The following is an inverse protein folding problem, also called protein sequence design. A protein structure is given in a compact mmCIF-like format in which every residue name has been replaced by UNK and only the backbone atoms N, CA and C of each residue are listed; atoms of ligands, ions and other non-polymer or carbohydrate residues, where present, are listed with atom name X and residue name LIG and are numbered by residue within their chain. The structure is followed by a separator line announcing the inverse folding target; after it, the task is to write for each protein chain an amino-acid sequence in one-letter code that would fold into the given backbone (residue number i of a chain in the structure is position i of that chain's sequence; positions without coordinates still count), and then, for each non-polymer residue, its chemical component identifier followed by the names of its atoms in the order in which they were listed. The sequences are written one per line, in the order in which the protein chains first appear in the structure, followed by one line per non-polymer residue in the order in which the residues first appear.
data_IF_910561242111
#
_entry.id   IF_910561242111
#
_cell.length_a   1.000
_cell.length_b   1.000
_cell.length_c   1.000
_cell.angle_alpha   90.00
_cell.angle_beta   90.00
_cell.angle_gamma   90.00
#
_symmetry.space_group_name_H-M   'P 1'
#
loop_
_entity.id
_entity.type
_entity.pdbx_description
1 polymer ?
#
# COMPACT_ATOMS: atom_id res chain seq x y z
N UNK A 1 -6.00 -21.31 11.01
CA UNK A 1 -5.15 -20.81 11.88
C UNK A 1 -5.28 -19.71 12.12
N UNK A 2 -6.60 -19.45 13.21
CA UNK A 2 -7.59 -17.75 12.99
C UNK A 2 -6.53 -17.01 14.84
N UNK A 3 -5.80 -16.81 14.11
CA UNK A 3 -5.01 -16.08 15.05
C UNK A 3 -5.26 -14.46 15.04
N UNK A 4 -6.50 -14.24 15.17
CA UNK A 4 -7.18 -12.80 15.25
C UNK A 4 -5.97 -11.83 15.40
N UNK A 5 -6.41 -11.10 13.89
CA UNK A 5 -5.33 -9.91 13.88
C UNK A 5 -5.74 -8.68 15.16
N UNK A 6 -4.87 -8.35 15.67
CA UNK A 6 -5.27 -7.76 16.98
C UNK A 6 -5.50 -5.94 16.42
N UNK A 7 -6.28 -5.42 16.76
CA UNK A 7 -6.23 -3.84 16.19
C UNK A 7 -4.48 -2.78 16.50
N UNK A 8 -4.23 -2.35 15.81
CA UNK A 8 -3.40 -1.58 15.65
C UNK A 8 -1.83 -2.41 15.60
N UNK A 9 -1.96 -3.66 15.62
CA UNK A 9 -1.06 -4.40 15.27
C UNK A 9 0.16 -4.51 14.30
N UNK A 10 1.10 -4.79 13.90
CA UNK A 10 1.80 -5.10 12.54
C UNK A 10 0.98 -5.75 11.66
N UNK A 11 0.65 -6.48 12.03
CA UNK A 11 -0.42 -7.57 10.97
C UNK A 11 -1.21 -6.74 10.44
N UNK A 12 -2.07 -5.72 11.09
CA UNK A 12 -2.96 -5.03 10.80
C UNK A 12 -2.33 -3.87 9.74
N UNK A 13 -1.68 -3.61 10.02
CA UNK A 13 -0.70 -2.66 9.25
C UNK A 13 -0.06 -3.39 7.83
N UNK A 14 0.04 -4.46 7.97
CA UNK A 14 0.51 -5.75 6.82
C UNK A 14 -0.66 -5.63 5.93
N UNK A 15 -1.93 -5.94 6.54
CA UNK A 15 -3.26 -5.98 5.47
C UNK A 15 -3.63 -4.44 5.02
N UNK A 16 -3.14 -3.12 5.41
CA UNK A 16 -3.82 -2.23 5.16
C UNK A 16 -2.60 -1.86 3.92
N UNK A 17 -1.93 -2.53 4.25
CA UNK A 17 -0.53 -1.68 2.93
C UNK A 17 -1.07 -2.65 2.10
N UNK A 18 -1.70 -3.88 1.80
CA UNK A 18 -2.21 -4.98 0.36
C UNK A 18 -0.96 -5.60 -0.19
N UNK A 19 -0.01 -6.33 0.83
CA UNK A 19 1.23 -6.71 0.13
C UNK A 19 0.89 -7.44 -1.49
N UNK A 20 0.26 -7.94 -1.51
CA UNK A 20 -0.76 -7.99 -3.50
C UNK A 20 -0.65 -7.39 -4.40
N UNK A 21 -0.67 -6.10 -3.99
CA UNK A 21 -0.50 -4.66 -5.12
C UNK A 21 0.86 -4.43 -5.19
N UNK A 22 1.18 -4.49 -4.26
CA UNK A 22 2.89 -4.08 -4.27
C UNK A 22 3.61 -3.93 -5.39
N UNK A 23 4.03 -5.31 -5.99
CA UNK A 23 4.72 -5.45 -7.13
C UNK A 23 4.31 -4.83 -8.18
N UNK A 24 2.80 -4.59 -8.56
CA UNK A 24 2.46 -3.32 -9.45
C UNK A 24 3.32 -2.59 -9.69
N UNK A 25 3.47 -1.85 -8.53
CA UNK A 25 4.43 -0.14 -8.48
C UNK A 25 5.45 -0.55 -8.67
N UNK A 26 6.27 -1.62 -8.76
CA UNK A 26 7.43 -1.73 -9.19
C UNK A 26 7.75 -1.91 -10.97
N UNK A 27 6.78 -2.03 -11.51
CA UNK A 27 6.57 -2.32 -12.66
C UNK A 27 7.31 -1.65 -14.00
N UNK A 28 6.57 -0.15 -13.24
CA UNK A 28 7.23 1.29 -13.92
C UNK A 28 8.92 1.59 -13.86
N UNK A 29 9.32 1.36 -12.78
CA UNK A 29 10.64 1.28 -12.22
C UNK A 29 11.48 0.27 -12.76
N UNK A 30 10.95 -1.05 -13.29
CA UNK A 30 11.33 -2.08 -14.16
C UNK A 30 11.68 -1.69 -15.56
N UNK A 31 10.73 -0.89 -16.05
CA UNK A 31 10.45 -0.40 -17.61
C UNK A 31 11.43 0.56 -17.68
N UNK A 32 11.43 1.56 -16.51
CA UNK A 32 12.48 2.97 -17.03
C UNK A 32 13.88 2.27 -16.86
N UNK A 33 14.08 1.30 -16.31
CA UNK A 33 15.08 0.71 -15.93
C UNK A 33 16.09 0.33 -17.17
N UNK A 34 14.82 -0.55 -17.72
CA UNK A 34 15.54 -1.52 -18.86
C UNK A 34 15.45 -0.49 -20.19
N UNK A 35 14.94 0.36 -20.57
CA UNK A 35 14.84 1.61 -21.18
C UNK A 35 16.31 2.52 -20.90
N UNK A 36 16.58 2.75 -20.10
CA UNK A 36 17.77 2.93 -19.50
C UNK A 36 19.13 2.37 -19.88
N UNK A 37 18.98 0.88 -20.16
CA UNK A 37 19.89 -0.24 -20.32
C UNK A 37 20.35 0.17 -22.16
N UNK A 38 19.28 -0.01 -22.46
CA UNK A 38 19.51 0.38 -24.01
C UNK A 38 20.45 1.31 -24.94
N UNK A 39 20.23 2.69 -23.54
CA UNK A 39 21.29 4.07 -23.72
C UNK A 39 22.46 4.19 -22.71
N UNK A 40 23.14 2.67 -22.05
CA UNK A 40 24.39 2.43 -21.29
C UNK A 40 24.09 3.31 -20.25
N UNK A 41 22.49 3.83 -20.09
CA UNK A 41 22.44 5.01 -18.61
C UNK A 41 21.74 4.06 -17.47
N UNK A 42 22.17 2.85 -17.28
CA UNK A 42 21.35 2.90 -15.88
C UNK A 42 22.06 2.85 -14.35
N UNK A 43 21.34 3.59 -13.78
CA UNK A 43 22.05 4.09 -12.31
C UNK A 43 21.35 3.56 -11.42
N UNK A 44 22.01 2.42 -10.61
CA UNK A 44 21.46 1.37 -9.93
C UNK A 44 20.57 2.14 -8.49
N UNK A 45 21.37 3.46 -7.61
CA UNK A 45 20.91 4.21 -6.70
C UNK A 45 19.47 4.57 -7.03
N UNK A 46 19.70 5.38 -8.53
CA UNK A 46 18.08 5.74 -8.48
C UNK A 46 17.45 5.41 -9.00
N UNK A 47 17.70 4.07 -9.52
CA UNK A 47 16.71 3.23 -9.46
C UNK A 47 16.11 2.27 -8.44
N UNK A 48 16.96 2.16 -7.14
CA UNK A 48 16.45 1.76 -5.97
C UNK A 48 15.66 2.44 -5.14
N UNK A 49 16.15 3.82 -5.29
CA UNK A 49 15.29 4.69 -4.75
C UNK A 49 13.66 4.89 -5.37
N UNK A 50 13.92 4.53 -6.74
CA UNK A 50 12.73 4.96 -7.52
C UNK A 50 11.34 4.08 -7.06
N UNK A 51 12.25 2.51 -7.08
CA UNK A 51 11.44 1.76 -6.10
C UNK A 51 10.68 1.38 -5.14
N UNK A 52 11.84 2.36 -4.00
CA UNK A 52 11.29 2.64 -2.85
C UNK A 52 10.12 3.30 -2.69
N UNK A 53 10.28 4.51 -3.66
CA UNK A 53 9.35 5.52 -3.75
C UNK A 53 7.64 5.20 -3.87
N UNK A 54 7.87 4.56 -5.45
CA UNK A 54 7.16 3.77 -5.26
C UNK A 54 6.16 2.87 -4.98
N UNK A 55 6.59 1.79 -3.81
CA UNK A 55 6.70 1.14 -2.95
C UNK A 55 5.71 1.78 -2.27
N UNK A 56 5.75 2.82 -1.34
CA UNK A 56 5.85 4.16 -0.38
C UNK A 56 4.31 4.57 -0.75
N UNK A 57 4.70 5.41 -2.31
CA UNK A 57 3.46 5.66 -2.70
C UNK A 57 1.93 4.50 -3.12
N UNK A 58 2.42 3.53 -3.34
CA UNK A 58 1.20 2.17 -3.22
C UNK A 58 0.87 1.95 -2.26
N UNK A 59 1.45 2.43 -0.67
CA UNK A 59 1.14 1.93 0.42
C UNK A 59 0.32 3.05 0.76
N UNK A 60 0.50 4.23 0.92
CA UNK A 60 -0.15 5.25 1.03
C UNK A 60 -1.55 5.70 0.29
N UNK A 61 -1.44 5.36 -0.69
CA UNK A 61 -2.55 4.88 -1.85
C UNK A 61 -3.32 3.75 -1.18
N UNK A 62 -2.87 3.07 -0.54
CA UNK A 62 -3.76 1.56 -0.58
C UNK A 62 -4.55 2.29 0.86
N UNK A 63 -3.57 2.86 1.51
CA UNK A 63 -4.10 3.55 2.85
C UNK A 63 -5.14 4.38 2.83
N UNK A 64 -5.30 5.21 2.06
CA UNK A 64 -5.84 6.26 1.53
C UNK A 64 -7.30 5.72 1.37
N UNK A 65 -7.26 5.35 0.27
CA UNK A 65 -8.32 4.43 -0.50
C UNK A 65 -8.74 3.53 0.93
N UNK A 66 -8.64 2.74 1.80
CA UNK A 66 -9.05 2.02 2.72
C UNK A 66 -9.69 3.13 3.86
N UNK A 67 -9.01 4.54 4.28
CA UNK A 67 -10.04 5.07 5.09
C UNK A 67 -10.75 5.62 4.99
N UNK A 68 -10.55 6.37 3.39
CA UNK A 68 -11.52 7.55 2.60
C UNK A 68 -12.30 7.19 2.14
N UNK A 69 -12.67 5.41 1.78
CA UNK A 69 -13.49 4.66 1.75
C UNK A 69 -14.59 5.10 2.55
N UNK A 70 -13.77 4.12 4.04
CA UNK A 70 -14.78 4.26 4.97
C UNK A 70 -15.89 4.84 5.57
N UNK A 71 -14.36 6.39 5.69
CA UNK A 71 -15.84 7.58 5.62
C UNK A 71 -16.89 7.81 5.21
N UNK A 72 -16.52 7.75 3.77
CA UNK A 72 -17.48 7.53 2.59
C UNK A 72 -18.94 6.38 3.06
N UNK A 73 -18.67 6.05 3.73
CA UNK A 73 -19.52 4.47 3.66
C UNK A 73 -19.47 3.58 2.36
N UNK A 74 -18.69 3.66 2.04
CA UNK A 74 -18.33 2.72 0.84
C UNK A 74 -18.15 1.23 0.83
N UNK A 75 -17.39 1.20 2.34
CA UNK A 75 -17.32 -0.48 2.69
C UNK A 75 -18.39 -0.50 3.33
N UNK A 76 -19.96 -0.99 3.01
CA UNK A 76 -20.49 -1.62 3.43
C UNK A 76 -20.24 -3.20 3.95
N UNK A 77 -21.07 -4.05 4.40
CA UNK A 77 -21.47 -5.44 4.13
C UNK A 77 -21.62 -5.98 3.08
N UNK A 78 -22.32 -5.50 2.36
CA UNK A 78 -22.05 -5.87 0.60
C UNK A 78 -20.99 -5.67 -0.25
N UNK A 79 -19.86 -5.07 0.39
CA UNK A 79 -18.94 -4.99 -0.64
C UNK A 79 -18.19 -6.42 -1.20
N UNK A 80 -17.36 -6.51 -2.22
CA UNK A 80 -16.74 -7.48 -2.60
C UNK A 80 -15.29 -7.11 -2.84
N UNK A 81 -14.77 -7.66 -1.65
CA UNK A 81 -13.13 -7.07 -2.30
C UNK A 81 -12.27 -7.45 -0.97
N UNK A 82 -11.26 -7.76 -0.91
CA UNK A 82 -10.51 -7.97 0.31
C UNK A 82 -10.69 -7.26 1.45
N UNK A 83 -10.77 -7.65 2.66
CA UNK A 83 -10.79 -7.36 3.98
C UNK A 83 -10.20 -6.07 4.05
N UNK A 84 -10.59 -5.18 4.73
CA UNK A 84 -10.06 -3.59 4.96
C UNK A 84 -9.80 -3.21 6.55
N UNK A 85 -8.84 -2.55 6.37
CA UNK A 85 -8.59 -2.19 8.20
C UNK A 85 -9.12 -1.68 8.80
N UNK A 86 -9.74 -0.62 8.38
CA UNK A 86 -10.34 0.57 8.99
C UNK A 86 -12.55 -0.04 9.42
N UNK A 87 -13.08 -0.85 8.24
CA UNK A 87 -13.63 -1.30 8.44
C UNK A 87 -14.21 -2.22 9.13
N UNK A 88 -12.89 -3.85 9.70
CA UNK A 88 -13.28 -4.15 11.00
C UNK A 88 -12.24 -3.71 11.98
N UNK A 89 -12.41 -2.37 12.62
CA UNK A 89 -11.89 -2.05 13.18
C UNK A 89 -10.36 -2.10 13.63
N UNK A 90 -9.60 -2.43 13.28
CA UNK A 90 -8.03 -3.04 13.29
C UNK A 90 -7.25 -1.80 13.13
N UNK A 91 -7.51 -0.62 12.46
CA UNK A 91 -6.54 0.33 12.54
C UNK A 91 -8.14 1.72 12.32
N UNK A 92 -7.77 2.86 13.62
CA UNK A 92 -8.64 3.73 13.22
C UNK A 92 -8.34 4.95 12.04
N UNK A 93 -9.15 5.77 11.55
CA UNK A 93 -9.23 6.56 10.60
C UNK A 93 -7.86 7.53 10.84
N UNK A 94 -7.43 8.14 12.54
CA UNK A 94 -6.57 8.62 12.67
C UNK A 94 -5.32 8.36 12.43
N UNK A 95 -5.63 6.87 13.04
CA UNK A 95 -3.99 6.30 12.92
C UNK A 95 -3.61 5.76 11.69
N UNK A 96 -4.36 5.51 10.39
CA UNK A 96 -4.26 5.34 8.71
C UNK A 96 -3.54 6.46 8.12
N UNK A 97 -4.55 7.98 8.62
CA UNK A 97 -4.05 9.33 8.04
C UNK A 97 -2.59 9.61 8.76
N UNK A 98 -2.26 9.12 10.04
CA UNK A 98 -0.71 9.47 10.37
C UNK A 98 0.06 8.34 9.35
N UNK A 99 -0.50 7.53 9.35
CA UNK A 99 0.79 6.62 8.57
C UNK A 99 0.84 6.95 7.05
N UNK A 100 -0.09 7.81 6.59
CA UNK A 100 0.44 8.15 5.22
C UNK A 100 1.34 9.08 5.19
N UNK A 101 1.44 9.71 6.31
CA UNK A 101 2.61 10.91 6.75
C UNK A 101 3.78 10.56 6.73
N UNK A 102 4.70 9.12 7.16
CA UNK A 102 5.60 8.89 7.72
C UNK A 102 5.88 8.12 6.45
#
# INVERSE_FOLDING_TARGET
MSGQIRPGSVKAWVLAARPRTLPVSIGPVLVGTAVASVYGGVRVGPALAAALGALLLQIGSNLANDVFDFEKGADNEDRIGPPRASQLGLLTPAAMKGGMVV
#
